data_IF_116725070016
#
_entry.id   IF_116725070016
#
_cell.length_a   1.000
_cell.length_b   1.000
_cell.length_c   1.000
_cell.angle_alpha   90.00
_cell.angle_beta   90.00
_cell.angle_gamma   90.00
#
_symmetry.space_group_name_H-M   'P 1'
#
loop_
_entity.id
_entity.type
_entity.pdbx_description
1 polymer ?
#
# COMPACT_ATOMS: atom_id res chain seq x y z
N UNK A 1 -13.95 11.65 8.11
CA UNK A 1 -12.88 10.39 8.05
C UNK A 1 -12.21 10.15 9.00
N UNK A 2 -12.31 8.94 10.03
CA UNK A 2 -10.87 9.28 11.24
C UNK A 2 -9.75 8.93 10.24
N UNK A 3 -9.04 9.33 10.74
CA UNK A 3 -7.43 8.99 9.91
C UNK A 3 -6.44 8.12 9.98
N UNK A 4 -6.84 7.03 11.06
CA UNK A 4 -6.79 5.65 11.25
C UNK A 4 -7.25 4.74 9.83
N UNK A 5 -8.95 5.15 9.74
CA UNK A 5 -9.49 4.31 8.53
C UNK A 5 -9.01 4.92 7.80
N UNK A 6 -8.68 5.89 7.53
CA UNK A 6 -7.80 6.62 6.24
C UNK A 6 -6.57 5.30 5.98
N UNK A 7 -5.50 5.59 7.02
CA UNK A 7 -4.40 5.07 6.35
C UNK A 7 -4.84 3.61 6.32
N UNK A 8 -5.85 2.29 6.86
CA UNK A 8 -5.99 1.49 6.35
C UNK A 8 -6.50 1.24 5.55
N UNK A 9 -6.94 1.85 5.18
CA UNK A 9 -7.67 1.83 3.42
C UNK A 9 -6.51 2.08 2.22
N UNK A 10 -5.74 3.03 2.82
CA UNK A 10 -4.31 3.03 1.92
C UNK A 10 -3.27 1.89 1.78
N UNK A 11 -3.25 1.21 2.88
CA UNK A 11 -2.36 0.24 2.92
C UNK A 11 -2.91 -0.82 1.99
N UNK A 12 -4.57 -1.13 2.25
CA UNK A 12 -4.68 -1.95 1.31
C UNK A 12 -4.69 -1.94 -0.14
N UNK A 13 -5.32 -0.84 -0.58
CA UNK A 13 -4.82 0.04 -1.98
C UNK A 13 -3.48 -0.06 -2.26
N UNK A 14 -2.59 -0.03 -1.87
CA UNK A 14 -1.47 0.12 -2.08
C UNK A 14 -1.08 -1.24 -2.29
N UNK A 15 -1.05 -1.98 -1.53
CA UNK A 15 -0.99 -3.93 -1.90
C UNK A 15 -1.50 -4.20 -2.69
N UNK A 16 -2.90 -3.85 -3.17
CA UNK A 16 -3.56 -4.30 -4.31
C UNK A 16 -2.84 -3.52 -6.00
N UNK A 17 -2.61 -2.09 -5.42
CA UNK A 17 -1.65 -1.94 -7.17
C UNK A 17 -0.42 -2.33 -7.39
N UNK A 18 0.51 -2.76 -5.99
CA UNK A 18 1.64 -3.72 -6.13
C UNK A 18 1.15 -4.87 -6.82
N UNK A 19 0.39 -6.17 -5.98
CA UNK A 19 -0.17 -7.21 -6.76
C UNK A 19 -0.28 -7.13 -8.22
N UNK A 20 -1.19 -6.16 -8.35
CA UNK A 20 -1.67 -5.43 -9.93
C UNK A 20 -0.47 -5.31 -10.74
N UNK A 21 0.63 -4.58 -10.21
CA UNK A 21 1.75 -4.08 -11.26
C UNK A 21 3.02 -5.86 -11.25
N UNK A 22 2.48 -6.63 -10.62
CA UNK A 22 2.76 -8.14 -10.33
C UNK A 22 2.50 -8.66 -11.52
N UNK A 23 1.26 -8.76 -11.39
CA UNK A 23 0.17 -9.64 -12.45
C UNK A 23 0.35 -9.67 -13.59
N UNK A 24 1.09 -8.33 -14.35
CA UNK A 24 0.66 -7.65 -15.37
C UNK A 24 1.67 -7.08 -16.08
N UNK A 25 2.69 -6.45 -15.19
CA UNK A 25 4.02 -5.78 -15.67
C UNK A 25 5.22 -6.39 -15.49
N UNK A 26 5.56 -7.60 -15.03
CA UNK A 26 7.18 -7.63 -14.79
C UNK A 26 7.14 -9.24 -15.13
N UNK A 27 8.24 -9.33 -15.79
CA UNK A 27 8.95 -10.24 -16.47
C UNK A 27 10.14 -10.38 -15.87
N UNK A 28 11.29 -9.77 -15.09
CA UNK A 28 12.04 -10.01 -14.38
C UNK A 28 11.49 -10.66 -13.14
N UNK A 29 12.43 -11.96 -12.89
CA UNK A 29 12.07 -12.83 -11.70
C UNK A 29 12.26 -12.18 -10.40
N UNK A 30 13.56 -11.57 -10.45
CA UNK A 30 14.33 -11.07 -9.04
C UNK A 30 13.15 -9.86 -8.92
N UNK A 31 12.89 -9.05 -9.63
CA UNK A 31 12.31 -7.64 -9.58
C UNK A 31 10.50 -8.03 -8.76
N UNK A 32 10.37 -9.60 -9.55
CA UNK A 32 8.78 -9.97 -9.12
C UNK A 32 8.73 -10.49 -7.65
N UNK A 33 9.56 -11.23 -7.47
CA UNK A 33 9.94 -11.58 -6.03
C UNK A 33 10.25 -10.46 -4.82
N UNK A 34 11.13 -9.30 -5.20
CA UNK A 34 10.24 -8.23 -3.91
C UNK A 34 9.52 -7.56 -4.46
N UNK A 35 8.94 -7.34 -5.33
CA UNK A 35 7.73 -6.70 -5.33
C UNK A 35 6.56 -7.54 -5.10
N UNK A 36 6.05 -8.58 -4.99
CA UNK A 36 5.47 -9.72 -4.41
C UNK A 36 5.46 -10.15 -2.98
N UNK A 37 6.43 -9.69 -2.10
CA UNK A 37 6.84 -9.52 -1.07
C UNK A 37 6.87 -8.25 -0.36
N UNK A 38 7.03 -7.52 -1.03
CA UNK A 38 6.35 -5.92 -0.91
C UNK A 38 4.98 -5.68 -0.56
N UNK A 39 4.06 -5.88 -1.68
CA UNK A 39 2.64 -5.89 -1.77
C UNK A 39 2.18 -6.51 -0.89
N UNK A 40 2.19 -8.20 -0.29
CA UNK A 40 2.22 -8.92 0.78
C UNK A 40 2.59 -8.35 1.95
N UNK A 41 3.27 -7.68 2.33
CA UNK A 41 3.66 -6.99 3.57
C UNK A 41 2.70 -5.92 3.98
N UNK A 42 2.60 -5.12 2.62
CA UNK A 42 1.61 -4.17 2.76
C UNK A 42 -0.14 -4.00 2.96
N UNK A 43 -0.19 -5.44 1.83
CA UNK A 43 -1.26 -5.75 2.12
C UNK A 43 -1.94 -6.28 3.35
N UNK A 44 -0.74 -7.24 4.24
CA UNK A 44 -0.86 -7.97 5.02
C UNK A 44 -1.06 -6.84 6.30
N UNK A 45 -0.03 -5.91 6.32
CA UNK A 45 -0.34 -5.01 7.52
C UNK A 45 -1.75 -4.34 7.57
N UNK A 46 -2.36 -3.83 6.41
CA UNK A 46 -3.63 -3.37 6.30
C UNK A 46 -4.71 -4.06 6.31
N UNK A 47 -4.77 -5.65 6.28
CA UNK A 47 -5.65 -6.65 7.09
C UNK A 47 -5.36 -6.64 8.11
N UNK A 48 -4.36 -6.76 8.58
CA UNK A 48 -3.96 -6.78 10.16
C UNK A 48 -5.04 -5.47 11.00
N UNK A 49 -4.41 -4.31 10.41
CA UNK A 49 -5.02 -3.12 11.14
C UNK A 49 -6.96 -3.15 10.53
N UNK A 50 -7.01 -3.68 9.61
CA UNK A 50 -8.61 -3.87 9.37
C UNK A 50 -9.48 -4.78 10.28
N UNK A 51 -8.84 -5.59 10.57
CA UNK A 51 -9.35 -7.01 11.54
C UNK A 51 -9.18 -6.19 13.26
N UNK A 52 -8.16 -5.35 13.26
CA UNK A 52 -7.93 -5.03 14.99
C UNK A 52 -8.03 -3.87 15.05
N UNK A 53 -9.00 -2.74 14.57
CA UNK A 53 -9.32 -1.73 14.33
C UNK A 53 -8.82 -1.03 15.96
N UNK A 54 -9.21 -1.76 17.22
CA UNK A 54 -9.14 -1.39 18.49
C UNK A 54 -7.31 -0.96 19.02
N UNK A 55 -6.59 -1.97 18.50
CA UNK A 55 -5.28 -2.03 19.10
C UNK A 55 -4.84 -0.61 18.39
N UNK A 56 -4.60 -0.17 16.79
CA UNK A 56 -4.61 0.60 16.11
C UNK A 56 -4.88 2.37 16.47
N UNK A 57 -6.75 2.19 16.83
CA UNK A 57 -6.82 3.62 16.52
C UNK A 57 -6.79 4.26 18.40
N UNK A 58 -6.37 3.77 18.92
CA UNK A 58 -6.08 4.33 20.29
C UNK A 58 -4.74 5.40 20.83
N UNK A 59 -4.15 5.74 19.49
CA UNK A 59 -2.90 6.77 19.83
C UNK A 59 -2.75 7.78 18.32
N UNK A 60 -4.37 9.02 18.54
CA UNK A 60 -4.25 9.82 17.11
C UNK A 60 -2.81 10.59 17.30
N UNK A 61 -2.26 10.73 17.93
CA UNK A 61 -1.12 11.78 17.95
C UNK A 61 -0.29 11.44 16.94
N UNK A 62 0.01 9.97 16.39
CA UNK A 62 1.10 9.62 15.39
C UNK A 62 0.60 9.21 14.10
N UNK A 63 -0.81 9.49 13.82
CA UNK A 63 -1.20 9.09 12.72
C UNK A 63 -1.51 10.13 11.53
N UNK A 64 -0.78 11.34 11.93
CA UNK A 64 -0.81 12.34 10.70
C UNK A 64 -0.06 12.27 9.71
N UNK A 65 1.48 11.66 10.67
CA UNK A 65 2.57 12.21 9.52
C UNK A 65 2.57 10.49 9.56
N UNK A 66 1.92 9.80 9.68
CA UNK A 66 1.92 8.27 9.18
C UNK A 66 0.75 8.51 7.77
N UNK A 67 -0.50 8.98 8.00
CA UNK A 67 -1.38 9.35 7.06
C UNK A 67 -0.49 10.11 6.02
N UNK A 68 -0.38 11.12 5.97
CA UNK A 68 0.63 11.90 5.01
C UNK A 68 1.64 10.72 4.51
N UNK A 69 2.65 10.22 4.86
CA UNK A 69 3.39 9.43 4.31
C UNK A 69 3.19 8.04 3.50
N UNK A 70 1.78 7.29 4.00
CA UNK A 70 0.90 6.72 3.41
C UNK A 70 0.26 7.08 2.06
N UNK A 71 -0.03 8.35 2.02
CA UNK A 71 -0.87 9.19 1.10
C UNK A 71 0.18 9.47 0.16
N UNK A 72 1.55 9.59 0.29
CA UNK A 72 2.23 9.67 -0.69
C UNK A 72 3.13 8.32 -1.43
N UNK A 73 2.69 7.73 -0.57
CA UNK A 73 3.28 6.58 -0.78
C UNK A 73 2.85 5.77 -1.91
N UNK A 74 1.33 5.38 -1.57
CA UNK A 74 -0.52 5.44 -2.70
C UNK A 74 -0.01 6.38 -3.68
N UNK A 75 0.34 7.29 -3.75
CA UNK A 75 0.10 8.62 -5.28
C UNK A 75 1.72 8.03 -5.88
N UNK A 76 2.91 7.45 -5.55
CA UNK A 76 4.32 7.80 -6.05
C UNK A 76 3.94 6.42 -6.62
N UNK A 77 2.88 4.73 -5.84
CA UNK A 77 2.91 3.77 -6.16
C UNK A 77 1.60 3.79 -7.46
N UNK A 78 1.03 4.75 -7.56
CA UNK A 78 -0.30 5.09 -8.49
C UNK A 78 0.49 5.32 -9.95
N UNK A 79 1.30 6.72 -9.66
CA UNK A 79 2.05 7.12 -10.67
C UNK A 79 3.17 6.13 -11.54
N UNK A 80 3.72 5.47 -10.46
CA UNK A 80 5.35 3.93 -11.40
C UNK A 80 4.07 2.99 -11.85
N UNK A 81 2.37 3.21 -11.52
CA UNK A 81 1.97 2.06 -12.10
C UNK A 81 1.74 2.65 -13.42
N UNK A 82 1.04 4.08 -13.65
CA UNK A 82 0.89 4.96 -14.86
C UNK A 82 1.90 4.71 -16.15
N UNK A 83 3.24 4.98 -15.17
CA UNK A 83 4.46 5.55 -16.38
C UNK A 83 5.04 3.83 -16.69
N UNK A 84 4.30 2.88 -15.79
CA UNK A 84 4.80 1.31 -16.72
C UNK A 84 3.53 1.12 -17.51
N UNK A 85 2.35 1.73 -17.54
CA UNK A 85 1.47 1.08 -18.39
C UNK A 85 1.29 2.09 -19.37
N UNK A 86 1.94 3.34 -19.71
CA UNK A 86 2.27 3.82 -20.81
C UNK A 86 3.78 3.76 -21.69
N UNK A 87 4.78 2.95 -20.38
CA UNK A 87 5.97 2.66 -21.36
C UNK A 87 6.34 1.48 -21.90
N UNK A 88 4.55 0.62 -21.82
CA UNK A 88 4.86 -0.67 -22.19
C UNK A 88 4.06 -0.77 -23.63
#
# INVERSE_FOLDING_TARGET
MKPARFVTLSFVYSGIVLLAQYAFLFESPIAVITQLGAGLSILGTGLLRLYKPEEYEQKPTNYGLLAYGMAILALVLTALFFVQIFMF
#
